data_IF_487604842275
#
_entry.id   IF_487604842275
#
_cell.length_a   1.000
_cell.length_b   1.000
_cell.length_c   1.000
_cell.angle_alpha   90.00
_cell.angle_beta   90.00
_cell.angle_gamma   90.00
#
_symmetry.space_group_name_H-M   'P 1'
#
loop_
_entity.id
_entity.type
_entity.pdbx_description
1 polymer ?
#
# COMPACT_ATOMS: atom_id res chain seq x y z
N UNK A 1 24.52 11.39 4.23
CA UNK A 1 24.21 11.79 2.67
C UNK A 1 23.85 12.42 2.53
N UNK A 2 23.52 13.36 1.16
CA UNK A 2 22.50 14.29 0.86
C UNK A 2 20.60 13.09 0.13
N UNK A 3 20.13 13.36 1.19
CA UNK A 3 18.95 12.51 0.73
C UNK A 3 18.33 12.37 -0.75
N UNK A 4 18.55 11.14 -1.67
CA UNK A 4 18.29 10.71 -2.32
C UNK A 4 16.90 11.36 -3.05
N UNK A 5 15.95 11.23 -2.48
CA UNK A 5 14.67 12.24 -2.95
C UNK A 5 14.75 13.43 -2.60
N UNK A 6 15.18 13.81 -2.02
CA UNK A 6 15.72 15.48 -2.48
C UNK A 6 16.51 15.77 -3.47
N UNK A 7 17.80 14.87 -3.28
CA UNK A 7 18.28 15.00 -5.04
C UNK A 7 17.83 14.81 -6.41
N UNK A 8 16.83 13.99 -6.37
CA UNK A 8 15.87 13.63 -7.20
C UNK A 8 14.67 14.86 -7.67
N UNK A 9 14.33 15.27 -6.72
CA UNK A 9 13.44 16.44 -6.32
C UNK A 9 14.23 17.45 -6.96
N UNK A 10 15.43 18.45 -6.70
CA UNK A 10 16.22 18.50 -7.53
C UNK A 10 16.98 18.69 -8.83
N UNK A 11 17.25 17.44 -9.13
CA UNK A 11 17.90 17.08 -10.56
C UNK A 11 16.15 17.42 -11.01
N UNK A 12 14.96 17.35 -10.93
CA UNK A 12 13.64 17.68 -11.80
C UNK A 12 13.57 18.54 -12.00
N UNK A 13 13.20 19.41 -11.32
CA UNK A 13 13.21 20.85 -10.77
C UNK A 13 13.75 21.54 -11.69
N UNK A 14 15.59 21.14 -11.83
CA UNK A 14 16.36 21.53 -12.63
C UNK A 14 16.69 21.08 -14.26
N UNK A 15 15.65 20.11 -15.18
CA UNK A 15 15.42 20.02 -15.99
C UNK A 15 13.94 20.00 -16.55
N UNK A 16 13.17 20.85 -15.34
CA UNK A 16 11.83 20.86 -15.84
C UNK A 16 11.79 22.55 -15.47
N UNK A 17 12.14 22.95 -14.89
CA UNK A 17 12.30 24.37 -14.58
C UNK A 17 10.77 25.34 -15.06
N UNK A 18 10.31 26.24 -15.72
CA UNK A 18 9.01 27.00 -15.81
C UNK A 18 9.03 26.34 -17.27
N UNK A 19 9.42 25.32 -17.75
CA UNK A 19 9.06 24.55 -18.84
C UNK A 19 7.71 24.38 -18.71
N UNK A 20 6.85 24.14 -19.88
CA UNK A 20 5.81 23.21 -19.96
C UNK A 20 5.87 21.43 -19.87
N UNK A 21 5.30 20.99 -19.29
CA UNK A 21 5.39 19.87 -19.73
C UNK A 21 4.59 18.71 -20.27
N UNK A 22 4.77 18.07 -21.47
CA UNK A 22 3.68 17.21 -22.09
C UNK A 22 3.82 15.71 -22.02
N UNK A 23 3.12 15.27 -21.23
CA UNK A 23 2.79 13.25 -21.18
C UNK A 23 2.39 12.74 -22.97
N UNK A 24 2.13 14.04 -23.81
CA UNK A 24 1.89 13.10 -25.16
C UNK A 24 3.08 13.02 -26.11
N UNK A 25 4.06 13.84 -26.10
CA UNK A 25 5.31 14.05 -27.20
C UNK A 25 6.14 14.28 -26.63
N UNK A 26 6.52 15.13 -24.92
CA UNK A 26 7.99 15.18 -24.69
C UNK A 26 8.19 16.69 -24.60
N UNK A 27 8.20 17.35 -26.31
CA UNK A 27 8.06 18.56 -26.46
C UNK A 27 6.67 19.32 -26.28
N UNK A 28 6.28 20.13 -25.75
CA UNK A 28 5.01 20.92 -26.11
C UNK A 28 5.06 21.66 -27.24
N UNK A 29 5.77 22.05 -28.00
CA UNK A 29 5.78 21.99 -28.99
C UNK A 29 5.46 21.50 -30.34
N UNK A 30 5.81 20.29 -30.10
CA UNK A 30 5.02 18.85 -30.70
C UNK A 30 3.31 18.17 -31.07
N UNK A 31 3.31 19.16 -29.56
CA UNK A 31 1.96 18.46 -29.20
C UNK A 31 0.69 19.52 -30.02
N UNK A 32 -0.29 18.63 -30.27
CA UNK A 32 -1.24 19.54 -30.81
C UNK A 32 -2.75 19.53 -29.71
N UNK A 33 -1.99 18.76 -28.70
CA UNK A 33 -3.17 19.31 -27.38
C UNK A 33 -3.36 20.19 -26.56
N UNK A 34 -4.41 20.91 -26.73
CA UNK A 34 -3.93 22.13 -26.21
C UNK A 34 -3.79 22.65 -24.49
N UNK A 35 -3.58 21.46 -23.82
CA UNK A 35 -3.60 21.32 -22.36
C UNK A 35 -1.85 20.96 -22.23
N UNK A 36 -1.32 21.96 -21.79
CA UNK A 36 -0.04 22.17 -21.15
C UNK A 36 0.18 22.03 -19.62
N UNK A 37 0.88 21.72 -18.80
CA UNK A 37 1.21 22.61 -17.33
C UNK A 37 2.65 22.42 -16.64
N UNK A 38 2.97 23.68 -16.13
CA UNK A 38 3.99 24.04 -15.81
C UNK A 38 4.02 22.26 -14.83
N UNK A 39 5.55 22.08 -14.45
CA UNK A 39 5.89 20.66 -13.87
C UNK A 39 4.91 20.73 -12.51
N UNK A 40 5.17 21.69 -11.76
CA UNK A 40 4.43 21.46 -10.10
C UNK A 40 2.71 21.20 -10.37
N UNK A 41 2.19 21.59 -10.98
CA UNK A 41 0.75 21.85 -11.49
C UNK A 41 0.81 20.31 -12.15
N UNK A 42 1.81 19.74 -13.23
CA UNK A 42 1.32 18.64 -13.48
C UNK A 42 1.40 17.82 -12.51
N UNK A 43 2.92 17.53 -11.85
CA UNK A 43 3.16 16.42 -10.58
C UNK A 43 2.06 16.83 -9.56
N UNK A 44 1.71 17.80 -8.81
CA UNK A 44 0.18 17.97 -7.92
C UNK A 44 -1.09 16.93 -8.69
N UNK A 45 -1.33 16.95 -10.27
CA UNK A 45 -2.15 16.12 -10.73
C UNK A 45 -1.79 14.51 -10.76
N UNK A 46 -0.58 14.14 -10.64
CA UNK A 46 0.40 12.98 -10.99
C UNK A 46 -0.09 12.33 -9.88
N UNK A 47 -0.10 12.72 -8.57
CA UNK A 47 0.31 12.41 -6.92
C UNK A 47 -1.60 12.08 -7.03
N UNK A 48 -2.19 13.02 -7.23
CA UNK A 48 -3.97 12.78 -7.09
C UNK A 48 -4.11 11.89 -7.80
N UNK A 49 -4.22 11.46 -9.03
CA UNK A 49 -4.25 10.51 -9.91
C UNK A 49 -3.88 8.70 -9.35
N UNK A 50 -2.81 8.64 -8.73
CA UNK A 50 -2.44 7.88 -7.94
C UNK A 50 -3.01 7.52 -6.66
N UNK A 51 -3.01 8.97 -5.80
CA UNK A 51 -3.59 8.72 -4.48
C UNK A 51 -4.90 7.97 -4.84
N UNK A 52 -5.91 8.07 -5.71
CA UNK A 52 -7.48 7.76 -6.08
C UNK A 52 -7.40 6.73 -6.66
N UNK A 53 -6.40 5.40 -6.75
CA UNK A 53 -6.00 4.39 -7.44
C UNK A 53 -6.58 3.91 -8.73
N UNK A 54 -7.13 4.86 -9.56
CA UNK A 54 -7.92 4.83 -10.29
C UNK A 54 -6.74 5.18 -11.98
N UNK A 55 -7.44 3.72 -12.75
CA UNK A 55 -6.74 3.79 -13.72
C UNK A 55 -6.44 5.26 -14.43
N UNK A 56 -5.31 5.72 -14.60
CA UNK A 56 -4.84 6.75 -15.07
C UNK A 56 -4.11 6.91 -16.33
N UNK A 57 -4.83 7.16 -17.28
CA UNK A 57 -4.25 7.59 -18.98
C UNK A 57 -2.90 8.65 -18.21
N UNK A 58 -2.81 9.23 -17.51
CA UNK A 58 -1.91 10.22 -17.41
C UNK A 58 -0.54 9.77 -17.13
N UNK A 59 -0.50 8.35 -15.92
CA UNK A 59 0.66 7.35 -15.75
C UNK A 59 0.99 6.73 -17.15
N UNK A 60 -0.07 5.98 -17.54
CA UNK A 60 -0.12 5.55 -18.99
C UNK A 60 1.09 6.43 -19.47
N UNK A 61 0.81 7.08 -20.10
CA UNK A 61 1.60 8.51 -20.86
C UNK A 61 2.94 8.62 -20.47
N UNK A 62 3.29 8.63 -18.95
CA UNK A 62 3.82 8.90 -18.90
C UNK A 62 5.19 7.86 -18.57
N UNK A 63 4.72 6.25 -18.57
CA UNK A 63 5.50 5.39 -18.53
C UNK A 63 6.20 5.33 -20.33
N UNK A 64 4.97 5.30 -20.59
CA UNK A 64 5.40 5.39 -22.36
C UNK A 64 6.34 6.43 -22.55
N UNK A 65 6.49 7.67 -22.33
CA UNK A 65 7.24 8.82 -22.67
C UNK A 65 8.78 8.28 -22.15
N UNK A 66 8.80 7.73 -20.84
CA UNK A 66 9.86 7.15 -20.02
C UNK A 66 10.77 6.24 -21.19
N UNK A 67 9.73 5.34 -21.44
CA UNK A 67 10.43 4.09 -22.41
C UNK A 67 10.63 4.79 -24.00
N UNK A 68 10.01 5.92 -24.24
CA UNK A 68 10.56 6.91 -25.92
C UNK A 68 11.94 7.35 -25.37
N UNK A 69 12.04 8.09 -24.11
CA UNK A 69 13.41 8.49 -23.47
C UNK A 69 13.96 7.70 -23.41
N UNK A 70 14.50 6.52 -22.65
CA UNK A 70 15.25 5.42 -22.36
C UNK A 70 15.77 4.94 -24.15
N UNK A 71 15.15 4.75 -25.04
CA UNK A 71 15.53 5.04 -26.05
C UNK A 71 16.71 5.59 -26.76
N UNK A 72 16.38 7.30 -26.51
CA UNK A 72 17.29 7.96 -26.83
C UNK A 72 18.23 8.01 -25.98
N UNK A 73 18.43 7.00 -24.80
CA UNK A 73 19.20 7.83 -23.71
C UNK A 73 19.09 8.78 -23.12
N UNK A 74 18.08 9.41 -22.90
CA UNK A 74 17.86 10.66 -21.98
C UNK A 74 16.69 9.89 -20.39
N UNK A 75 17.10 10.37 -19.75
CA UNK A 75 16.33 9.78 -18.18
C UNK A 75 15.66 10.60 -17.54
N UNK A 76 15.08 11.76 -18.52
CA UNK A 76 14.06 12.71 -17.62
C UNK A 76 12.76 12.42 -17.69
N UNK A 77 12.01 11.71 -18.24
CA UNK A 77 11.08 11.40 -17.96
C UNK A 77 10.73 9.72 -16.82
N UNK A 78 11.59 8.83 -16.26
CA UNK A 78 11.86 8.25 -15.74
C UNK A 78 12.23 8.46 -14.27
N UNK A 79 13.10 9.74 -14.44
CA UNK A 79 13.12 10.42 -13.29
C UNK A 79 12.04 11.58 -13.09
N UNK A 80 10.92 11.88 -13.61
CA UNK A 80 9.63 12.52 -13.58
C UNK A 80 8.73 11.44 -12.81
N UNK A 81 9.04 10.11 -13.46
CA UNK A 81 8.00 9.12 -13.07
C UNK A 81 8.33 8.60 -11.57
N UNK A 82 9.65 9.01 -11.19
CA UNK A 82 10.10 8.51 -10.00
C UNK A 82 10.04 9.79 -8.66
N UNK A 83 9.91 11.17 -9.39
CA UNK A 83 9.49 12.51 -8.25
C UNK A 83 8.24 12.03 -8.30
N UNK A 84 7.41 11.54 -8.95
CA UNK A 84 5.99 11.69 -8.37
C UNK A 84 5.52 10.73 -7.65
N UNK A 85 6.04 9.42 -7.32
CA UNK A 85 6.21 8.78 -6.49
C UNK A 85 6.29 8.94 -5.02
N UNK A 86 7.51 9.76 -5.14
CA UNK A 86 8.26 10.16 -3.55
C UNK A 86 7.38 10.35 -2.78
N UNK A 87 6.24 11.27 -3.03
CA UNK A 87 5.17 11.34 -1.89
C UNK A 87 4.61 10.10 -0.93
N UNK A 88 4.78 9.11 -1.62
CA UNK A 88 4.25 7.91 -1.42
C UNK A 88 5.46 7.00 -0.31
N UNK A 89 6.37 7.22 -1.21
CA UNK A 89 7.89 6.12 -0.74
C UNK A 89 8.25 7.28 0.36
N UNK A 90 8.07 8.59 0.57
CA UNK A 90 8.17 9.16 1.89
C UNK A 90 8.06 8.75 3.23
N UNK A 91 6.47 8.83 3.18
CA UNK A 91 5.44 8.15 3.99
C UNK A 91 5.89 6.62 4.36
N UNK A 92 5.62 6.45 3.13
CA UNK A 92 6.53 4.67 3.60
C UNK A 92 7.89 4.48 4.59
N UNK A 93 8.94 5.19 4.10
CA UNK A 93 10.29 4.90 4.67
C UNK A 93 10.60 5.40 6.09
N UNK A 94 9.56 7.02 6.22
CA UNK A 94 9.55 6.88 7.68
C UNK A 94 8.47 5.98 8.74
N UNK A 95 7.83 5.43 8.63
CA UNK A 95 7.14 4.37 9.11
C UNK A 95 8.46 3.33 9.04
N UNK A 96 8.69 2.40 7.93
CA UNK A 96 10.16 1.55 8.16
C UNK A 96 11.04 1.93 8.52
N UNK A 97 11.66 2.95 9.08
CA UNK A 97 12.59 3.68 9.75
C UNK A 97 12.08 3.86 11.15
N UNK A 98 11.34 3.99 11.37
CA UNK A 98 11.01 4.03 12.87
C UNK A 98 10.69 2.59 13.23
N UNK A 99 9.74 2.02 12.65
CA UNK A 99 9.10 0.89 13.18
C UNK A 99 10.54 -0.89 13.09
N UNK A 100 11.71 -0.56 12.58
CA UNK A 100 13.10 -1.34 12.24
C UNK A 100 14.10 -0.49 12.60
N UNK A 101 14.12 0.65 13.15
CA UNK A 101 15.37 1.88 13.69
C UNK A 101 16.37 1.43 12.46
N UNK A 102 16.24 2.10 11.31
CA UNK A 102 16.99 1.86 10.22
C UNK A 102 17.07 3.01 9.97
N UNK A 103 18.22 3.84 9.32
CA UNK A 103 18.73 5.34 9.20
C UNK A 103 17.90 5.41 7.72
N UNK A 104 16.85 6.67 8.00
CA UNK A 104 16.09 6.97 6.96
C UNK A 104 16.46 6.95 5.29
N UNK A 105 17.41 8.13 5.31
CA UNK A 105 18.16 8.08 4.24
C UNK A 105 18.83 6.22 3.32
N UNK A 106 19.55 5.81 4.14
CA UNK A 106 19.47 3.91 3.49
C UNK A 106 18.28 3.58 3.06
N UNK A 107 17.02 3.67 3.92
CA UNK A 107 15.73 3.27 3.61
C UNK A 107 15.51 3.44 2.05
N UNK A 108 15.89 5.39 2.07
CA UNK A 108 14.85 6.01 1.07
C UNK A 108 16.16 5.54 -0.53
N UNK A 109 17.33 5.08 -0.74
CA UNK A 109 18.16 4.78 -1.02
C UNK A 109 18.22 3.17 -1.60
N UNK A 110 18.09 2.54 -0.68
CA UNK A 110 17.37 1.09 -1.07
C UNK A 110 15.95 1.18 -1.89
N UNK A 111 14.73 2.13 -1.64
CA UNK A 111 13.58 2.24 -2.43
C UNK A 111 14.04 2.99 -3.68
N UNK A 112 14.83 3.89 -3.71
CA UNK A 112 14.82 4.62 -5.01
C UNK A 112 15.90 3.66 -6.00
N UNK A 113 16.56 2.52 -5.63
CA UNK A 113 17.75 1.49 -6.41
C UNK A 113 16.43 0.72 -6.96
N UNK A 114 15.86 0.47 -5.82
CA UNK A 114 14.72 -0.94 -6.31
C UNK A 114 14.24 -0.56 -7.04
N UNK A 115 13.71 0.85 -7.32
CA UNK A 115 12.24 1.21 -8.28
C UNK A 115 12.82 1.45 -9.71
N UNK A 116 14.09 1.86 -9.41
CA UNK A 116 14.76 2.08 -10.67
C UNK A 116 15.26 0.72 -11.77
N UNK A 117 15.48 -0.38 -10.47
CA UNK A 117 15.83 -1.69 -11.40
C UNK A 117 14.26 -2.07 -11.85
N UNK A 118 13.17 -2.45 -11.10
CA UNK A 118 12.12 -2.41 -11.65
C UNK A 118 11.31 -1.45 -12.46
N UNK A 119 11.85 -0.50 -12.83
CA UNK A 119 11.87 0.23 -14.37
C UNK A 119 11.95 -0.28 -15.19
N UNK A 120 13.65 -0.82 -15.02
CA UNK A 120 14.36 -1.64 -16.38
C UNK A 120 13.83 -2.90 -16.26
N UNK A 121 13.65 -3.97 -15.39
CA UNK A 121 12.93 -5.32 -15.62
C UNK A 121 11.31 -5.21 -16.69
N UNK A 122 10.03 -4.17 -15.86
CA UNK A 122 9.58 -3.90 -16.91
C UNK A 122 9.25 -3.51 -18.40
N UNK A 123 10.78 -3.27 -18.91
CA UNK A 123 10.87 -2.99 -20.12
C UNK A 123 10.09 -4.17 -20.95
N UNK A 124 10.25 -5.14 -20.68
CA UNK A 124 9.60 -6.08 -21.48
C UNK A 124 8.15 -6.69 -21.21
N UNK A 125 7.06 -6.46 -21.89
CA UNK A 125 5.66 -7.17 -21.91
C UNK A 125 4.73 -6.83 -20.59
N UNK A 126 5.41 -5.81 -19.75
CA UNK A 126 4.39 -5.60 -18.72
C UNK A 126 4.05 -4.10 -19.43
N UNK A 127 2.15 -4.31 -19.27
CA UNK A 127 1.51 -2.88 -19.58
C UNK A 127 1.88 -1.87 -18.79
N UNK A 128 2.15 -0.51 -19.48
CA UNK A 128 2.53 1.03 -19.02
C UNK A 128 1.86 0.90 -17.76
N UNK A 129 0.67 1.04 -17.65
CA UNK A 129 -0.33 0.87 -16.17
C UNK A 129 0.51 0.51 -15.09
N UNK A 130 0.54 -0.35 -15.08
CA UNK A 130 1.32 -1.33 -13.60
C UNK A 130 3.18 -1.14 -13.63
N UNK A 131 3.29 -0.52 -14.61
CA UNK A 131 4.93 -0.27 -14.10
C UNK A 131 4.69 0.60 -13.13
N UNK A 132 4.20 1.74 -12.79
CA UNK A 132 4.62 2.37 -11.64
C UNK A 132 3.99 2.02 -9.90
N UNK A 133 3.16 0.77 -10.25
CA UNK A 133 2.73 -0.19 -9.21
C UNK A 133 3.60 -0.93 -8.80
N UNK A 134 4.71 -2.01 -9.60
CA UNK A 134 5.65 -2.33 -10.15
C UNK A 134 6.78 -1.88 -8.90
N UNK A 135 7.37 -0.63 -9.69
CA UNK A 135 7.85 0.18 -9.51
C UNK A 135 8.21 0.43 -7.49
N UNK A 136 6.94 0.59 -7.22
CA UNK A 136 6.45 1.24 -6.04
C UNK A 136 6.51 0.01 -5.00
N UNK A 137 6.26 -1.50 -5.85
CA UNK A 137 6.33 -2.69 -4.98
C UNK A 137 7.41 -2.93 -4.58
N UNK A 138 8.68 -2.96 -5.60
CA UNK A 138 9.96 -3.31 -5.40
C UNK A 138 10.79 -1.98 -4.61
N UNK A 139 10.46 -1.18 -4.67
CA UNK A 139 10.98 0.10 -3.69
C UNK A 139 10.48 -0.80 -2.01
N UNK A 140 9.30 -0.72 -2.19
CA UNK A 140 8.65 -1.07 -0.50
C UNK A 140 9.52 -2.28 -0.43
N UNK A 141 9.19 -3.59 -1.03
CA UNK A 141 10.34 -5.05 -0.61
C UNK A 141 11.66 -4.63 -0.46
N UNK A 142 12.55 -3.78 -1.28
CA UNK A 142 14.17 -3.39 -0.76
C UNK A 142 14.26 -2.59 0.88
N UNK A 143 13.72 -1.74 0.96
CA UNK A 143 13.44 -1.33 1.82
C UNK A 143 12.69 -2.36 3.17
N UNK A 144 12.26 -3.34 3.16
CA UNK A 144 11.78 -4.14 3.94
C UNK A 144 12.97 -5.21 3.81
N UNK A 145 13.66 -6.01 3.19
CA UNK A 145 14.59 -6.70 2.91
C UNK A 145 16.17 -5.80 3.77
N UNK A 146 16.11 -4.82 3.26
CA UNK A 146 17.41 -3.97 4.20
C UNK A 146 17.37 -3.58 5.43
N UNK A 147 15.83 -3.96 6.08
CA UNK A 147 15.69 -3.76 7.44
C UNK A 147 15.90 -5.25 8.01
N UNK A 148 15.61 -6.65 7.27
CA UNK A 148 16.14 -7.87 7.62
C UNK A 148 17.96 -8.09 8.31
N UNK A 149 18.62 -7.27 7.05
CA UNK A 149 19.94 -7.96 7.40
C UNK A 149 20.34 -7.31 8.40
N UNK A 150 19.79 -6.32 9.01
CA UNK A 150 20.83 -5.42 9.98
C UNK A 150 19.90 -6.38 11.49
N UNK A 151 18.89 -6.72 11.31
CA UNK A 151 18.77 -7.86 12.74
C UNK A 151 19.12 -8.93 12.99
N UNK A 152 20.45 -9.31 12.41
CA UNK A 152 20.81 -10.92 12.27
C UNK A 152 22.81 -10.55 13.39
N UNK A 153 22.59 -9.73 13.63
CA UNK A 153 23.73 -9.37 14.20
C UNK A 153 23.52 -9.19 15.74
N UNK A 154 23.23 -10.33 16.22
CA UNK A 154 22.83 -10.18 18.18
C UNK A 154 22.46 -11.82 18.48
N UNK A 155 22.78 -12.18 19.35
CA UNK A 155 23.09 -13.80 19.78
C UNK A 155 21.60 -14.61 20.08
N UNK A 156 22.06 -15.75 20.12
CA UNK A 156 20.86 -16.95 20.34
C UNK A 156 20.34 -17.35 21.88
N UNK A 157 19.32 -17.65 21.83
CA UNK A 157 18.47 -18.61 22.42
C UNK A 157 16.94 -18.80 22.64
N UNK A 158 16.18 -19.71 22.35
CA UNK A 158 16.43 -20.79 22.83
C UNK A 158 14.76 -21.37 23.22
N UNK A 159 13.81 -22.61 22.42
CA UNK A 159 13.14 -22.80 22.72
C UNK A 159 11.86 -22.72 22.33
N UNK A 160 11.36 -23.43 21.63
CA UNK A 160 9.72 -24.75 21.27
C UNK A 160 8.39 -24.45 22.30
N UNK A 161 7.09 -25.06 21.79
CA UNK A 161 6.09 -25.29 21.69
C UNK A 161 4.74 -24.93 21.57
N UNK A 162 3.49 -25.14 20.41
CA UNK A 162 2.73 -25.79 20.46
C UNK A 162 1.81 -24.78 20.74
N UNK A 163 -0.03 -24.80 20.02
CA UNK A 163 -0.84 -25.12 19.08
C UNK A 163 -1.98 -24.37 18.69
N UNK A 164 -2.34 -24.49 17.79
CA UNK A 164 -3.89 -25.44 16.82
C UNK A 164 -5.35 -24.81 17.75
N UNK A 165 -6.10 -24.25 16.84
CA UNK A 165 -7.46 -25.32 16.09
C UNK A 165 -8.31 -24.15 15.68
N UNK A 166 -9.52 -24.31 14.61
CA UNK A 166 -9.87 -24.70 13.92
C UNK A 166 -11.43 -24.50 13.62
N UNK A 167 -12.19 -24.14 12.55
CA UNK A 167 -13.18 -23.87 11.76
C UNK A 167 -14.58 -24.07 12.77
N UNK A 168 -15.42 -23.33 12.46
CA UNK A 168 -17.03 -24.33 11.97
C UNK A 168 -18.15 -22.94 11.75
N UNK A 169 -19.25 -23.43 10.77
CA UNK A 169 -19.90 -22.50 10.89
C UNK A 169 -21.76 -23.39 10.92
N UNK A 170 -22.66 -22.54 10.79
CA UNK A 170 -23.72 -23.07 10.08
C UNK A 170 -25.24 -21.97 10.38
N UNK A 171 -25.64 -20.95 9.05
CA UNK A 171 -27.24 -20.78 9.04
C UNK A 171 -28.59 -20.91 10.10
N UNK A 172 -29.28 -19.88 9.73
CA UNK A 172 -30.39 -19.10 8.58
C UNK A 172 -30.79 -18.29 9.54
N UNK A 173 -31.48 -17.19 8.99
CA UNK A 173 -33.28 -16.75 8.36
C UNK A 173 -33.52 -15.23 8.63
N UNK A 174 -33.76 -14.21 7.49
CA UNK A 174 -34.67 -13.70 6.72
C UNK A 174 -34.73 -12.44 7.66
N UNK A 175 -34.43 -11.07 6.44
CA UNK A 175 -35.63 -10.26 6.35
C UNK A 175 -34.94 -8.67 6.62
N UNK A 176 -34.84 -8.13 5.49
CA UNK A 176 -34.69 -7.14 4.50
C UNK A 176 -34.27 -5.69 4.70
N UNK A 177 -33.79 -5.04 3.67
CA UNK A 177 -33.76 -3.80 2.55
C UNK A 177 -32.84 -3.04 3.15
N UNK A 178 -31.68 -2.68 1.84
CA UNK A 178 -31.63 -1.06 1.88
C UNK A 178 -30.81 -1.12 0.10
N UNK A 179 -31.38 -1.38 -0.95
CA UNK A 179 -31.39 0.05 -1.65
C UNK A 179 -30.57 0.70 -2.20
N UNK A 180 -29.74 0.02 -3.30
CA UNK A 180 -28.92 1.17 -4.14
C UNK A 180 -29.92 1.51 -5.00
N UNK A 181 -29.48 3.20 -4.72
CA UNK A 181 -30.17 4.18 -5.24
C UNK A 181 -29.07 4.79 -6.25
N UNK A 182 -29.30 4.78 -7.45
CA UNK A 182 -29.20 4.86 -8.76
C UNK A 182 -28.16 5.98 -8.74
N UNK A 183 -26.44 5.95 -8.22
CA UNK A 183 -25.95 7.27 -8.65
C UNK A 183 -24.73 6.69 -8.72
N UNK A 184 -23.77 7.84 -9.39
CA UNK A 184 -23.01 7.59 -10.39
C UNK A 184 -21.37 6.56 -9.70
N UNK A 185 -20.79 5.76 -9.79
CA UNK A 185 -20.28 4.87 -9.50
C UNK A 185 -18.98 5.88 -9.09
N UNK A 186 -18.66 6.45 -10.02
CA UNK A 186 -17.27 7.96 -10.25
C UNK A 186 -17.56 8.41 -9.00
N UNK A 187 -18.51 9.30 -8.25
CA UNK A 187 -18.45 9.69 -7.19
C UNK A 187 -17.60 9.02 -5.82
N UNK A 188 -16.56 9.78 -4.94
CA UNK A 188 -15.42 9.51 -4.75
C UNK A 188 -16.30 8.74 -3.37
N UNK A 189 -17.32 9.53 -2.92
CA UNK A 189 -17.92 9.27 -1.52
C UNK A 189 -18.92 7.68 -1.42
N UNK A 190 -19.18 7.30 -2.84
CA UNK A 190 -20.33 6.13 -3.79
C UNK A 190 -18.73 5.19 -3.10
N UNK A 191 -17.63 5.36 -3.89
CA UNK A 191 -16.53 4.29 -3.95
C UNK A 191 -16.38 4.12 -2.56
N UNK A 192 -15.88 5.23 -1.46
CA UNK A 192 -16.16 4.81 -0.19
C UNK A 192 -16.56 3.65 0.09
N UNK A 193 -18.13 4.19 0.59
CA UNK A 193 -19.04 3.42 0.66
C UNK A 193 -19.36 1.90 0.31
N UNK A 194 -18.84 1.64 -0.88
CA UNK A 194 -19.09 0.89 -2.01
C UNK A 194 -17.24 -0.42 -1.50
N UNK A 195 -16.83 0.00 -0.95
CA UNK A 195 -15.27 -0.13 -0.40
C UNK A 195 -15.80 -0.60 1.16
N UNK A 196 -16.38 -0.39 1.77
CA UNK A 196 -16.91 -0.36 3.28
C UNK A 196 -17.47 -2.07 3.09
N UNK A 197 -18.75 -1.37 2.98
CA UNK A 197 -19.62 -2.81 2.14
C UNK A 197 -18.87 -4.10 1.65
N UNK A 198 -18.22 -3.81 0.48
CA UNK A 198 -17.33 -4.81 0.19
C UNK A 198 -16.90 -5.76 0.76
N UNK A 199 -16.06 -5.11 2.09
CA UNK A 199 -15.21 -5.25 2.99
C UNK A 199 -15.61 -6.17 4.55
N UNK A 200 -17.04 -5.28 4.41
CA UNK A 200 -18.04 -6.16 5.12
C UNK A 200 -18.58 -7.34 4.67
N UNK A 201 -18.99 -7.27 3.63
CA UNK A 201 -19.54 -8.79 2.74
C UNK A 201 -18.48 -9.63 2.95
N UNK A 202 -17.57 -9.65 2.71
CA UNK A 202 -16.33 -10.56 2.72
C UNK A 202 -15.69 -10.94 4.11
N UNK A 203 -15.56 -10.02 5.02
CA UNK A 203 -15.80 -10.89 6.59
C UNK A 203 -16.83 -11.72 6.89
N UNK A 204 -18.01 -11.16 6.38
CA UNK A 204 -19.53 -11.95 7.04
C UNK A 204 -19.23 -13.57 6.52
N UNK A 205 -18.97 -13.44 4.89
CA UNK A 205 -18.26 -14.84 4.02
C UNK A 205 -17.57 -15.66 5.04
N UNK A 206 -16.38 -14.83 5.64
CA UNK A 206 -15.06 -15.44 6.31
C UNK A 206 -15.95 -15.78 7.57
N UNK A 207 -16.74 -15.54 8.16
CA UNK A 207 -17.56 -15.72 9.69
C UNK A 207 -16.95 -14.78 10.72
N UNK A 208 -16.38 -13.98 10.21
CA UNK A 208 -15.32 -12.59 11.28
C UNK A 208 -15.93 -11.85 12.03
N UNK A 209 -16.88 -11.79 11.42
CA UNK A 209 -17.76 -10.67 11.83
C UNK A 209 -18.31 -10.48 13.65
N UNK A 210 -17.97 -11.75 13.92
CA UNK A 210 -17.88 -11.26 15.48
C UNK A 210 -16.75 -10.64 15.78
N UNK A 211 -15.55 -10.52 15.30
CA UNK A 211 -14.53 -10.12 15.76
C UNK A 211 -14.67 -8.85 15.40
N UNK A 212 -15.22 -8.43 14.03
CA UNK A 212 -15.38 -6.69 13.57
C UNK A 212 -15.99 -6.35 14.45
N UNK A 213 -17.31 -6.84 15.09
CA UNK A 213 -18.25 -6.18 15.28
C UNK A 213 -17.73 -5.70 17.13
N UNK A 214 -17.10 -6.75 17.99
CA UNK A 214 -16.31 -6.37 18.85
C UNK A 214 -15.68 -5.08 19.22
N UNK A 215 -14.56 -5.37 17.70
CA UNK A 215 -13.19 -4.03 17.60
C UNK A 215 -14.44 -2.77 17.29
N UNK A 216 -15.80 -3.06 16.49
CA UNK A 216 -16.78 -1.66 16.28
C UNK A 216 -16.87 -1.10 17.83
N UNK A 217 -18.06 -2.12 18.32
CA UNK A 217 -17.76 -1.89 19.82
C UNK A 217 -16.51 -0.71 20.69
N UNK A 218 -15.56 -1.10 20.55
CA UNK A 218 -14.43 -1.08 21.09
C UNK A 218 -14.67 0.32 20.65
N UNK A 219 -14.48 0.66 19.69
CA UNK A 219 -14.13 2.02 18.42
C UNK A 219 -14.84 3.55 19.21
N UNK A 220 -16.23 2.51 19.24
CA UNK A 220 -17.61 3.61 19.57
C UNK A 220 -17.65 3.94 21.18
N UNK A 221 -17.38 3.10 22.22
CA UNK A 221 -16.61 3.07 23.04
C UNK A 221 -15.31 4.00 23.58
N UNK A 222 -14.89 4.52 22.63
CA UNK A 222 -13.15 4.72 22.46
C UNK A 222 -12.23 3.97 22.77
N UNK A 223 -12.71 3.05 23.03
CA UNK A 223 -11.25 1.85 23.42
C UNK A 223 -10.43 1.52 22.46
N UNK A 224 -10.01 2.31 21.64
CA UNK A 224 -9.04 2.32 20.76
C UNK A 224 -7.54 1.01 20.96
N UNK A 225 -7.71 -0.27 20.52
CA UNK A 225 -6.79 -0.67 20.65
C UNK A 225 -5.52 -0.85 20.08
N UNK A 226 -4.14 0.33 19.74
CA UNK A 226 -3.20 0.16 19.16
C UNK A 226 -2.53 1.68 18.97
N UNK A 227 -1.89 1.55 18.57
CA UNK A 227 -0.20 2.67 19.10
C UNK A 227 -0.89 4.08 17.94
N UNK A 228 -1.42 3.48 16.92
CA UNK A 228 -2.14 4.18 16.00
C UNK A 228 -3.38 5.12 16.06
N UNK A 229 -3.13 5.93 16.90
CA UNK A 229 -4.62 6.92 17.08
C UNK A 229 -4.27 8.45 15.87
N UNK A 230 -3.57 8.41 14.86
CA UNK A 230 -2.75 9.51 14.15
C UNK A 230 -3.51 9.50 12.80
N UNK A 231 -3.35 9.18 12.31
CA UNK A 231 -3.46 8.85 10.69
C UNK A 231 -4.67 8.24 9.46
N UNK A 232 -5.72 8.90 9.88
CA UNK A 232 -7.36 8.69 8.83
C UNK A 232 -7.10 10.83 8.86
N UNK A 233 -6.15 11.14 7.54
CA UNK A 233 -6.21 12.64 7.73
C UNK A 233 -7.58 12.61 6.48
N UNK A 234 -7.97 14.40 6.89
CA UNK A 234 -9.52 14.64 6.20
C UNK A 234 -9.00 14.52 4.30
N UNK A 235 -7.96 14.77 3.73
CA UNK A 235 -6.89 14.15 2.48
C UNK A 235 -7.68 13.14 2.13
N UNK A 236 -7.79 11.77 3.00
CA UNK A 236 -7.99 10.07 2.54
C UNK A 236 -9.37 10.21 2.71
N UNK A 237 -10.58 10.68 3.39
CA UNK A 237 -11.84 11.00 3.37
C UNK A 237 -12.38 11.28 2.48
N UNK A 238 -13.01 10.57 1.30
CA UNK A 238 -14.29 11.62 0.56
C UNK A 238 -15.36 11.70 1.17
N UNK A 239 -16.08 11.54 2.05
CA UNK A 239 -17.32 11.87 2.73
C UNK A 239 -17.00 13.39 3.44
N UNK A 240 -17.23 14.44 3.35
CA UNK A 240 -16.93 15.28 4.30
C UNK A 240 -17.57 15.69 5.29
N UNK A 241 -19.09 14.96 4.84
CA UNK A 241 -20.09 15.37 5.82
C UNK A 241 -20.60 14.08 7.11
N UNK A 242 -19.38 13.42 6.76
CA UNK A 242 -20.20 11.96 8.01
C UNK A 242 -18.90 12.28 8.71
N UNK A 243 -19.68 12.72 10.50
CA UNK A 243 -18.81 12.83 11.21
C UNK A 243 -18.90 11.73 11.77
N UNK A 244 -17.54 11.74 13.05
CA UNK A 244 -17.05 10.66 13.43
C UNK A 244 -15.68 10.12 12.58
N UNK A 245 -14.73 10.79 12.43
CA UNK A 245 -13.47 9.96 11.97
C UNK A 245 -12.90 9.03 12.86
N UNK A 246 -13.17 8.68 14.29
CA UNK A 246 -12.93 7.84 14.77
C UNK A 246 -13.34 6.55 14.70
N UNK A 247 -14.48 6.44 13.72
CA UNK A 247 -14.71 5.36 13.08
C UNK A 247 -14.13 4.68 12.01
N UNK A 248 -13.60 5.32 11.64
CA UNK A 248 -12.26 5.20 10.64
C UNK A 248 -11.62 4.18 10.66
N UNK A 249 -11.07 3.11 10.44
CA UNK A 249 -9.82 2.10 10.42
C UNK A 249 -9.42 1.76 9.22
N UNK A 250 -8.00 1.14 9.28
CA UNK A 250 -6.82 0.44 8.40
C UNK A 250 -7.78 -0.81 8.79
N UNK A 251 -8.33 -2.01 7.47
CA UNK A 251 -8.53 -3.36 7.56
C UNK A 251 -7.23 -4.28 8.22
N UNK A 252 -5.79 -3.55 8.19
CA UNK A 252 -4.62 -3.84 8.90
C UNK A 252 -5.25 -4.07 10.78
N UNK A 253 -5.48 -3.40 11.18
CA UNK A 253 -6.19 -3.11 12.81
C UNK A 253 -6.65 -4.10 13.20
N UNK A 254 -7.46 -5.00 12.43
CA UNK A 254 -8.32 -5.88 12.78
C UNK A 254 -7.69 -7.00 12.97
N UNK A 255 -6.12 -7.33 12.25
CA UNK A 255 -5.59 -7.98 12.57
C UNK A 255 -4.43 -7.95 13.67
N UNK A 256 -3.93 -9.34 14.20
CA UNK A 256 -2.72 -8.81 15.23
C UNK A 256 -1.91 -8.43 14.46
N UNK A 257 -0.94 -7.39 15.35
CA UNK A 257 0.16 -7.07 14.21
C UNK A 257 1.48 -7.75 13.74
N UNK A 258 1.61 -8.99 14.34
CA UNK A 258 2.28 -9.92 13.96
C UNK A 258 2.14 -11.60 13.85
N UNK A 259 2.49 -11.95 12.67
CA UNK A 259 2.33 -13.10 12.76
C UNK A 259 3.48 -14.23 12.83
N UNK A 260 3.11 -15.39 13.50
CA UNK A 260 4.32 -16.17 13.39
C UNK A 260 5.28 -16.49 12.14
N UNK A 261 6.51 -16.79 11.55
CA UNK A 261 6.88 -17.07 10.84
C UNK A 261 5.98 -18.72 10.07
N UNK A 262 6.07 -19.86 10.95
CA UNK A 262 4.99 -20.68 10.00
C UNK A 262 3.74 -20.61 9.55
N UNK A 263 2.86 -19.58 9.89
CA UNK A 263 1.71 -18.78 9.66
C UNK A 263 1.94 -18.06 8.99
N UNK A 264 3.15 -17.15 8.43
CA UNK A 264 3.45 -16.34 7.04
C UNK A 264 3.79 -17.25 6.05
N UNK A 265 4.48 -18.05 6.08
CA UNK A 265 5.22 -19.42 5.30
C UNK A 265 4.15 -20.06 5.08
N UNK A 266 2.99 -20.75 5.63
CA UNK A 266 2.03 -21.01 4.89
C UNK A 266 1.21 -20.49 3.75
N UNK A 267 0.98 -18.70 4.41
CA UNK A 267 0.10 -18.03 3.37
C UNK A 267 0.73 -17.97 2.29
N UNK A 268 1.98 -17.34 1.96
CA UNK A 268 2.67 -17.05 1.42
C UNK A 268 3.52 -18.61 -0.50
N UNK A 269 2.74 -19.96 0.84
CA UNK A 269 3.03 -20.91 0.06
C UNK A 269 4.13 -21.13 -0.21
N UNK A 270 5.03 -21.26 1.06
CA UNK A 270 6.63 -21.28 1.33
C UNK A 270 6.59 -22.56 2.53
N UNK A 271 7.32 -23.71 2.30
CA UNK A 271 7.61 -24.82 3.42
C UNK A 271 8.44 -24.04 4.16
N UNK A 272 7.91 -24.68 5.21
CA UNK A 272 8.53 -24.20 6.87
C UNK A 272 9.96 -24.65 7.02
N UNK A 273 10.13 -24.83 6.36
CA UNK A 273 12.26 -25.30 6.83
C UNK A 273 12.33 -24.34 5.59
N UNK A 274 11.91 -24.19 4.80
CA UNK A 274 12.20 -23.18 3.49
C UNK A 274 12.40 -22.18 4.52
N UNK A 275 11.35 -21.41 4.59
CA UNK A 275 11.31 -20.13 5.31
C UNK A 275 12.08 -19.97 6.63
N UNK A 276 12.63 -20.67 7.05
CA UNK A 276 13.56 -20.39 8.35
C UNK A 276 15.03 -20.54 7.19
N UNK A 277 15.10 -21.06 6.77
CA UNK A 277 16.85 -20.84 5.48
C UNK A 277 17.01 -19.63 5.28
N UNK A 278 15.57 -19.11 4.01
CA UNK A 278 15.43 -17.82 3.79
C UNK A 278 15.39 -16.71 4.25
N UNK A 279 14.87 -16.62 6.04
CA UNK A 279 15.29 -16.03 6.89
C UNK A 279 16.69 -15.73 7.31
N UNK A 280 17.60 -17.16 7.74
CA UNK A 280 18.76 -16.83 8.09
C UNK A 280 19.64 -16.33 6.67
N UNK A 281 19.28 -16.38 5.57
CA UNK A 281 19.53 -16.13 4.09
C UNK A 281 19.59 -14.37 3.83
N UNK A 282 18.32 -13.97 4.99
CA UNK A 282 18.42 -12.61 4.11
C UNK A 282 17.03 -12.25 3.05
N UNK A 283 16.49 -13.64 2.58
CA UNK A 283 15.55 -13.64 1.38
C UNK A 283 14.40 -13.85 1.26
N UNK A 284 14.02 -14.20 2.37
CA UNK A 284 12.16 -14.19 3.00
C UNK A 284 11.48 -13.33 2.78
N UNK A 285 10.44 -13.51 1.69
CA UNK A 285 9.96 -12.38 0.94
C UNK A 285 8.73 -10.98 1.29
N UNK A 286 8.87 -10.86 3.27
CA UNK A 286 8.60 -10.68 4.15
C UNK A 286 9.35 -9.92 5.36
N UNK A 287 9.40 -8.72 5.55
CA UNK A 287 9.91 -8.67 6.92
C UNK A 287 10.04 -9.71 8.38
N UNK A 288 10.96 -10.06 9.02
CA UNK A 288 11.08 -10.54 9.96
C UNK A 288 11.76 -10.05 11.30
N UNK A 289 10.86 -10.26 12.63
CA UNK A 289 11.35 -9.55 13.69
C UNK A 289 11.54 -10.84 14.96
N UNK A 290 12.53 -10.84 15.59
CA UNK A 290 12.11 -11.56 16.74
C UNK A 290 11.17 -11.16 17.89
N UNK A 291 10.43 -11.63 18.66
CA UNK A 291 9.59 -11.22 19.04
C UNK A 291 9.56 -12.55 20.23
N UNK A 292 9.90 -12.29 21.28
CA UNK A 292 9.41 -13.29 22.64
C UNK A 292 10.01 -14.94 22.20
N UNK A 293 11.43 -14.41 21.37
CA UNK A 293 12.34 -16.14 20.98
C UNK A 293 11.59 -16.13 19.50
N UNK A 294 10.42 -16.13 19.07
CA UNK A 294 10.02 -16.81 17.67
C UNK A 294 10.19 -15.84 16.42
N UNK A 295 10.46 -15.95 15.76
CA UNK A 295 10.64 -15.67 14.40
C UNK A 295 8.59 -15.13 13.63
N UNK A 296 8.70 -13.66 13.75
CA UNK A 296 7.12 -13.16 13.18
C UNK A 296 7.61 -12.43 12.21
N UNK A 297 6.84 -11.86 11.28
CA UNK A 297 6.28 -10.86 10.72
C UNK A 297 5.20 -10.28 10.40
N UNK A 298 5.64 -8.79 10.59
CA UNK A 298 4.40 -7.66 10.49
C UNK A 298 3.14 -8.21 9.90
N UNK A 299 1.83 -8.28 10.48
CA UNK A 299 1.06 -8.41 9.74
C UNK A 299 0.84 -7.29 8.12
N UNK A 300 0.94 -6.14 8.27
CA UNK A 300 1.29 -5.21 7.45
C UNK A 300 2.21 -5.59 6.45
N UNK A 301 3.43 -6.20 6.57
CA UNK A 301 4.19 -6.20 5.26
C UNK A 301 3.70 -8.06 4.53
N UNK A 302 3.23 -9.22 5.70
CA UNK A 302 2.36 -10.08 4.97
C UNK A 302 1.39 -9.57 4.13
N UNK A 303 0.22 -8.73 4.22
CA UNK A 303 -0.80 -8.53 3.48
C UNK A 303 0.21 -7.69 2.05
N UNK A 304 0.79 -6.97 2.12
CA UNK A 304 1.45 -6.45 0.90
C UNK A 304 2.14 -7.40 0.39
N UNK A 305 2.72 -8.50 0.72
CA UNK A 305 3.47 -9.46 -0.23
C UNK A 305 2.40 -10.37 -0.90
N UNK A 306 1.17 -10.66 -0.27
CA UNK A 306 0.21 -11.39 -0.94
C UNK A 306 -0.89 -10.18 -1.70
N UNK A 307 -0.50 -8.97 -1.54
CA UNK A 307 -1.56 -8.17 -2.50
C UNK A 307 -2.74 -7.95 -2.35
N UNK A 308 -2.55 -8.25 -0.93
CA UNK A 308 -4.14 -7.99 -0.03
C UNK A 308 -3.92 -6.11 0.31
N UNK A 309 -4.59 -5.65 0.03
CA UNK A 309 -4.76 -3.84 -0.07
C UNK A 309 -5.01 -3.69 1.37
N UNK A 310 -4.16 -3.19 1.91
CA UNK A 310 -4.88 -2.35 3.79
C UNK A 310 -5.66 -1.10 3.22
N UNK A 311 -7.14 -1.33 3.19
CA UNK A 311 -7.59 -0.15 3.09
C UNK A 311 -8.54 0.65 4.75
N UNK A 312 -8.51 2.19 3.88
CA UNK A 312 -9.16 2.41 5.16
C UNK A 312 -10.68 2.49 4.52
N UNK A 313 -11.63 1.97 5.91
CA UNK A 313 -13.02 1.95 5.86
C UNK A 313 -13.90 2.52 7.00
N UNK A 314 -15.01 2.97 7.23
CA UNK A 314 -16.45 3.26 7.75
C UNK A 314 -16.54 2.23 8.50
N UNK A 315 -16.93 1.83 10.17
CA UNK A 315 -17.73 0.92 10.45
C UNK A 315 -19.00 0.78 10.21
N UNK A 316 -19.34 2.06 10.02
CA UNK A 316 -21.05 1.35 9.82
C UNK A 316 -21.25 0.87 8.26
N UNK A 317 -20.09 1.06 7.05
CA UNK A 317 -20.02 1.26 5.38
C UNK A 317 -20.48 -1.05 5.79
N UNK A 318 -19.08 -1.21 6.79
CA UNK A 318 -18.69 -2.28 6.67
C UNK A 318 -19.62 -3.53 7.28
N UNK A 319 -20.59 -2.79 8.66
CA UNK A 319 -21.63 -3.10 9.05
C UNK A 319 -22.72 -3.29 8.23
N UNK A 320 -22.91 -2.50 7.62
CA UNK A 320 -24.23 -2.48 6.36
C UNK A 320 -24.00 -3.42 5.23
N UNK A 321 -22.40 -3.55 4.74
CA UNK A 321 -22.01 -4.83 3.86
C UNK A 321 -21.96 -6.10 4.58
N UNK A 322 -22.01 -6.40 5.67
CA UNK A 322 -21.49 -7.76 6.58
C UNK A 322 -23.29 -7.91 6.46
N UNK A 323 -24.25 -7.14 7.02
CA UNK A 323 -25.85 -7.63 6.93
C UNK A 323 -26.09 -7.95 5.51
N UNK A 324 -25.90 -6.99 4.49
CA UNK A 324 -26.34 -7.47 3.18
C UNK A 324 -25.66 -9.00 2.72
N UNK A 325 -24.62 -8.78 3.17
CA UNK A 325 -23.95 -10.25 2.64
C UNK A 325 -24.34 -11.80 3.72
N UNK A 326 -24.59 -11.46 5.08
CA UNK A 326 -25.41 -12.56 5.49
C UNK A 326 -26.41 -12.66 5.48
N UNK A 327 -27.15 -12.06 4.45
CA UNK A 327 -28.45 -12.62 4.13
C UNK A 327 -29.30 -12.25 5.25
N UNK A 328 -29.30 -11.27 5.83
CA UNK A 328 -30.28 -10.61 6.76
C UNK A 328 -31.11 -9.64 5.84
#
# INVERSE_FOLDING_TARGET
>A
MPDVFDCLAEYVHRRCGEVLVCPHVGDVRECQAKQHYGYEKFRSRAVSARAARKPSQMWESMVSMGRISDMRNDDKWRMIVMDCLVPFLRARSRSISRDFYRDVEDVRSDMFEAALNAWEETARGVPYREVPTLMFKAANNAAYRGANIHKHESPADGMDIFAVLDEASVESATRASSVIRNIDPRDPAVAEQIRGERTGALWQRCGLIEVVNRYHEDLRAGRRQGIRSALVTELMLARTWVSGRNYYYHTSELYPKFVALPAAAEALGIAKSAAYRMVSAGSFPCLTTRIKGGIHVPTEALMYSLSIPDVVVHLDDVENGAIHAGGN
#
